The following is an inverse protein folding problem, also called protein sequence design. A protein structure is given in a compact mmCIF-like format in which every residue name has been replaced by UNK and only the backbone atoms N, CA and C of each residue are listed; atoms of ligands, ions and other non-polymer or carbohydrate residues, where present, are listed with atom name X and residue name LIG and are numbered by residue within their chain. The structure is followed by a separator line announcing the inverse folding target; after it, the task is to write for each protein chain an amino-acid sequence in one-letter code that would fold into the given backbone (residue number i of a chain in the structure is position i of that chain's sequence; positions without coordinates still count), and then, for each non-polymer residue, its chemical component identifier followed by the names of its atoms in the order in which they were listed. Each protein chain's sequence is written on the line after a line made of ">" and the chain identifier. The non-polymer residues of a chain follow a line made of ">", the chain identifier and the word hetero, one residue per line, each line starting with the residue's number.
data_IF_008551258695
#
_entry.id   IF_008551258695
#
_cell.length_a   1.000
_cell.length_b   1.000
_cell.length_c   1.000
_cell.angle_alpha   90.00
_cell.angle_beta   90.00
_cell.angle_gamma   90.00
#
_symmetry.space_group_name_H-M   'P 1'
#
loop_
_entity.id
_entity.type
_entity.pdbx_description
1 polymer ?
#
# COMPACT_ATOMS: atom_id res chain seq x y z
N UNK A 1 11.17 12.99 8.38
CA UNK A 1 10.77 13.44 7.01
C UNK A 1 9.40 14.05 6.79
N UNK A 2 9.86 15.10 5.83
CA UNK A 2 8.11 15.76 5.60
C UNK A 2 7.55 14.55 5.03
N UNK A 3 6.46 15.35 5.09
CA UNK A 3 4.98 14.16 4.02
C UNK A 3 5.87 14.65 2.02
N UNK A 4 6.14 15.81 2.01
CA UNK A 4 6.44 16.22 0.48
C UNK A 4 8.14 15.52 0.21
N UNK A 5 8.75 15.13 0.90
CA UNK A 5 9.93 14.30 0.67
C UNK A 5 9.46 12.93 0.37
N UNK A 6 8.54 12.80 1.51
CA UNK A 6 7.96 10.97 1.06
C UNK A 6 7.38 11.22 -0.43
N UNK A 7 7.09 11.78 -0.96
CA UNK A 7 6.15 12.40 -2.19
C UNK A 7 7.22 11.94 -3.19
N UNK A 8 8.28 12.91 -3.20
CA UNK A 8 8.77 12.95 -4.07
C UNK A 8 9.74 11.94 -4.63
N UNK A 9 10.28 10.81 -3.30
CA UNK A 9 11.01 9.45 -2.51
C UNK A 9 10.30 8.84 -3.83
N UNK A 10 8.89 8.53 -3.66
CA UNK A 10 8.01 7.75 -4.19
C UNK A 10 7.59 7.68 -5.91
N UNK A 11 8.02 8.87 -5.91
CA UNK A 11 7.89 9.06 -7.32
C UNK A 11 8.76 8.85 -8.19
N UNK A 12 9.88 9.21 -7.59
CA UNK A 12 11.32 8.85 -8.60
C UNK A 12 10.98 7.43 -8.19
N UNK A 13 11.11 6.42 -7.40
CA UNK A 13 11.32 5.05 -7.22
C UNK A 13 10.23 4.80 -8.08
N UNK A 14 8.75 5.07 -8.46
CA UNK A 14 7.87 4.67 -9.05
C UNK A 14 8.20 4.29 -10.70
N UNK A 15 9.00 5.87 -11.18
CA UNK A 15 9.28 6.02 -12.46
C UNK A 15 10.11 5.04 -12.66
N UNK A 16 11.15 5.05 -11.83
CA UNK A 16 12.70 4.17 -11.99
C UNK A 16 12.20 2.80 -12.19
N UNK A 17 11.16 2.45 -11.38
CA UNK A 17 10.78 0.76 -11.41
C UNK A 17 9.67 0.61 -12.70
N UNK A 18 8.88 1.55 -13.08
CA UNK A 18 8.12 1.54 -14.10
C UNK A 18 6.82 0.93 -14.09
N UNK A 19 6.41 1.23 -12.75
CA UNK A 19 5.24 1.03 -11.38
C UNK A 19 4.33 1.90 -12.26
N UNK A 20 3.02 1.66 -12.44
CA UNK A 20 2.09 2.33 -12.58
C UNK A 20 1.04 3.30 -11.28
N UNK A 21 1.72 2.56 -10.06
CA UNK A 21 1.64 3.26 -8.71
C UNK A 21 2.74 2.91 -7.75
N UNK A 22 2.80 3.60 -6.43
CA UNK A 22 4.06 3.52 -5.74
C UNK A 22 2.66 4.25 -4.94
N UNK A 23 3.26 3.23 -2.93
CA UNK A 23 2.62 3.85 -2.21
C UNK A 23 3.85 3.57 -0.82
N UNK A 24 3.63 4.47 -0.12
CA UNK A 24 4.36 3.88 1.46
C UNK A 24 3.11 4.13 2.81
N UNK A 25 3.18 3.24 3.43
CA UNK A 25 3.04 2.99 4.80
C UNK A 25 3.86 3.28 5.86
N UNK A 26 3.43 4.25 6.56
CA UNK A 26 4.93 4.33 8.19
C UNK A 26 3.57 3.75 9.13
N UNK A 27 4.16 2.90 10.12
CA UNK A 27 3.76 3.29 11.54
C UNK A 27 3.55 4.43 12.16
N UNK A 28 2.50 4.41 12.97
CA UNK A 28 1.62 5.39 13.82
C UNK A 28 1.94 4.43 15.31
N UNK A 29 2.95 4.51 16.36
CA UNK A 29 2.16 4.00 17.63
C UNK A 29 1.71 5.32 18.41
N UNK A 30 0.12 5.32 18.67
CA UNK A 30 -0.36 5.78 19.74
C UNK A 30 -1.12 4.54 21.02
N UNK A 31 -1.94 4.23 21.38
CA UNK A 31 -2.18 3.35 22.21
C UNK A 31 -2.30 2.34 21.63
N UNK A 32 -2.23 2.27 20.01
CA UNK A 32 -2.41 0.81 19.49
C UNK A 32 -1.31 1.14 18.57
N UNK A 33 -0.43 0.23 17.91
CA UNK A 33 0.28 0.16 16.69
C UNK A 33 -0.33 0.16 15.59
N UNK A 34 -0.67 1.12 14.64
CA UNK A 34 -1.24 1.25 13.18
C UNK A 34 -0.18 1.35 12.26
N UNK A 35 -0.93 1.52 10.76
CA UNK A 35 -0.26 1.56 9.55
C UNK A 35 -1.23 2.37 8.96
N UNK A 36 -0.23 3.96 8.52
CA UNK A 36 -1.09 4.78 7.41
C UNK A 36 -0.25 4.86 6.12
N UNK A 37 -1.23 5.16 5.47
CA UNK A 37 -0.26 5.77 4.02
C UNK A 37 -0.17 7.05 4.22
N UNK A 38 0.86 7.49 3.89
CA UNK A 38 1.78 9.03 4.36
C UNK A 38 1.85 9.51 2.47
N UNK A 39 2.21 8.57 1.58
CA UNK A 39 2.32 9.42 0.10
C UNK A 39 1.95 7.73 -0.35
N UNK A 40 1.63 8.27 -2.02
CA UNK A 40 1.77 7.77 -3.12
C UNK A 40 1.97 8.13 -4.39
N UNK A 41 2.00 8.21 -5.05
CA UNK A 41 2.27 8.19 -6.62
C UNK A 41 1.79 7.35 -7.85
N UNK A 42 1.09 8.30 -8.49
CA UNK A 42 -0.05 7.35 -9.84
C UNK A 42 -1.09 6.89 -8.87
N UNK A 43 -1.37 7.71 -7.85
CA UNK A 43 -2.78 7.48 -7.48
C UNK A 43 -4.09 7.52 -7.94
N UNK A 44 -5.01 7.03 -8.23
CA UNK A 44 -6.26 7.30 -8.76
C UNK A 44 -7.28 8.23 -8.12
N UNK A 45 -6.78 8.35 -6.86
CA UNK A 45 -7.57 8.99 -6.02
C UNK A 45 -6.92 9.30 -4.48
N UNK A 46 -7.31 10.02 -3.74
CA UNK A 46 -6.74 10.11 -2.58
C UNK A 46 -7.54 9.24 -0.86
N UNK A 47 -8.32 8.51 -1.19
CA UNK A 47 -8.72 7.26 -0.42
C UNK A 47 -7.92 6.54 0.05
N UNK A 48 -6.68 6.77 -0.39
CA UNK A 48 -5.59 5.50 -0.10
C UNK A 48 -5.10 6.47 1.72
N UNK A 49 -5.29 7.58 1.84
CA UNK A 49 -4.77 8.55 3.03
C UNK A 49 -5.83 7.95 4.00
N UNK A 50 -7.49 7.77 3.57
CA UNK A 50 -8.17 7.22 4.92
C UNK A 50 -7.91 5.49 4.87
N UNK A 51 -7.03 5.09 4.91
CA UNK A 51 -6.80 3.68 5.22
C UNK A 51 -6.30 3.81 6.22
N UNK A 52 -6.08 2.83 7.39
CA UNK A 52 -5.92 2.70 8.78
C UNK A 52 -5.68 1.29 8.68
N UNK A 53 -4.69 0.40 9.03
CA UNK A 53 -4.30 -1.01 9.33
C UNK A 53 -3.70 -1.30 10.43
N UNK A 54 -4.35 -2.21 10.95
CA UNK A 54 -3.58 -2.78 12.19
C UNK A 54 -2.23 -3.72 11.74
N UNK A 55 -1.66 -3.75 12.59
CA UNK A 55 -0.65 -5.24 12.14
C UNK A 55 -0.95 -6.55 11.58
N UNK A 56 -1.42 -6.69 10.33
CA UNK A 56 -1.51 -8.23 9.92
C UNK A 56 -2.70 -8.11 8.88
N UNK A 57 -3.40 -6.94 8.74
CA UNK A 57 -4.48 -6.83 8.11
C UNK A 57 -4.01 -5.72 7.06
N UNK A 58 -4.42 -6.24 5.77
CA UNK A 58 -4.61 -6.21 4.07
C UNK A 58 -2.70 -6.42 4.16
N UNK A 59 -2.42 -5.38 2.54
CA UNK A 59 -1.01 -5.55 2.47
C UNK A 59 -0.28 -5.03 3.07
N UNK A 60 -0.04 -3.88 3.54
CA UNK A 60 1.00 -2.93 3.96
C UNK A 60 1.45 -4.03 5.85
N UNK A 61 -0.13 -3.95 6.52
CA UNK A 61 -0.05 -4.69 7.64
C UNK A 61 0.40 -6.02 7.99
N UNK A 62 0.19 -7.17 6.63
CA UNK A 62 0.73 -8.05 5.93
C UNK A 62 2.17 -8.33 6.30
N UNK A 63 3.26 -7.90 5.46
CA UNK A 63 4.43 -7.29 5.14
C UNK A 63 5.04 -6.52 6.46
N UNK A 64 4.53 -5.64 7.38
CA UNK A 64 4.48 -5.58 8.25
C UNK A 64 4.73 -6.18 9.53
N UNK A 65 3.82 -7.10 10.06
CA UNK A 65 3.81 -8.15 10.71
C UNK A 65 4.69 -9.33 10.48
N UNK A 66 4.77 -9.95 9.40
CA UNK A 66 5.69 -10.94 8.93
C UNK A 66 7.39 -10.54 8.43
N UNK A 67 7.33 -9.44 7.74
CA UNK A 67 9.07 -9.12 8.06
C UNK A 67 9.72 -9.06 6.77
N UNK A 68 8.76 -9.70 6.01
CA UNK A 68 8.64 -10.59 4.45
C UNK A 68 8.74 -9.84 3.08
N UNK A 69 9.20 -9.48 2.57
CA UNK A 69 8.33 -8.82 1.26
C UNK A 69 7.30 -9.49 0.56
N UNK A 70 6.61 -8.91 0.05
CA UNK A 70 5.06 -9.96 -0.58
C UNK A 70 5.74 -9.71 -2.14
N UNK A 71 5.29 -10.43 -3.07
CA UNK A 71 5.23 -10.92 -4.59
C UNK A 71 4.11 -11.03 -5.19
N UNK A 72 3.14 -10.49 -5.47
CA UNK A 72 1.73 -11.07 -6.72
C UNK A 72 2.04 -10.72 -8.09
N UNK A 73 1.97 -11.45 -8.26
CA UNK A 73 1.71 -11.35 -9.71
C UNK A 73 0.31 -10.59 -10.18
N UNK A 74 -0.70 -11.89 -9.84
CA UNK A 74 -2.11 -11.56 -10.31
C UNK A 74 -3.00 -11.54 -8.92
N UNK A 75 -3.59 -10.15 -8.53
CA UNK A 75 -4.28 -10.32 -7.78
C UNK A 75 -5.56 -11.09 -7.50
N UNK A 76 -6.03 -11.79 -8.85
CA UNK A 76 -7.77 -12.34 -8.52
C UNK A 76 -7.02 -13.81 -8.69
N UNK A 77 -5.86 -14.04 -8.99
CA UNK A 77 -5.22 -15.51 -8.99
C UNK A 77 -4.67 -15.96 -7.52
N UNK A 78 -4.36 -14.57 -6.91
CA UNK A 78 -3.80 -14.65 -5.69
C UNK A 78 -4.69 -14.66 -4.56
N UNK A 79 -5.71 -14.00 -5.07
CA UNK A 79 -6.59 -13.54 -3.63
C UNK A 79 -8.15 -13.76 -3.83
N UNK A 80 -8.55 -14.41 -2.81
CA UNK A 80 -10.32 -14.41 -2.92
C UNK A 80 -11.07 -13.34 -3.24
N UNK A 81 -12.17 -12.60 -3.64
CA UNK A 81 -13.02 -11.59 -3.22
C UNK A 81 -13.05 -10.84 -1.80
N UNK A 82 -13.20 -11.92 -0.94
CA UNK A 82 -13.48 -11.53 0.68
C UNK A 82 -12.02 -11.12 1.24
N UNK A 83 -10.59 -11.71 0.33
CA UNK A 83 -9.31 -10.86 0.78
C UNK A 83 -9.20 -9.90 0.40
N UNK A 84 -9.77 -9.80 -1.22
CA UNK A 84 -9.01 -8.07 -1.68
C UNK A 84 -10.35 -6.91 -0.78
N UNK A 85 -11.50 -7.36 -0.65
CA UNK A 85 -12.13 -6.49 0.24
C UNK A 85 -11.48 -6.22 1.77
N UNK A 86 -10.35 -6.85 2.38
CA UNK A 86 -9.59 -6.62 3.56
C UNK A 86 -8.27 -6.24 2.94
N UNK A 87 -8.19 -5.78 1.95
CA UNK A 87 -6.50 -5.21 1.36
C UNK A 87 -7.13 -3.86 1.01
N UNK A 88 -7.64 -2.92 1.45
CA UNK A 88 -8.43 -1.59 0.76
C UNK A 88 -7.53 -1.24 -0.08
N UNK A 89 -6.21 -1.26 -0.20
CA UNK A 89 -5.18 -0.40 -0.93
C UNK A 89 -5.49 -1.02 -2.95
N UNK A 90 -5.98 -2.32 -2.48
CA UNK A 90 -6.42 -3.11 -4.12
C UNK A 90 -7.53 -2.19 -4.51
N UNK A 91 -8.23 -2.30 -4.22
CA UNK A 91 -9.65 -1.57 -4.18
C UNK A 91 -9.51 -0.10 -4.18
N UNK A 92 -8.91 0.73 -3.84
CA UNK A 92 -8.71 2.44 -3.61
C UNK A 92 -8.00 2.73 -4.79
N UNK A 93 -7.19 1.87 -5.28
CA UNK A 93 -6.31 2.38 -6.55
C UNK A 93 -6.42 1.12 -7.71
N UNK A 94 -7.48 0.27 -7.58
CA UNK A 94 -7.93 -0.81 -8.83
C UNK A 94 -6.78 -1.37 -8.92
N UNK A 95 -5.62 -2.28 -8.24
CA UNK A 95 -4.33 -2.90 -8.24
C UNK A 95 -5.19 -4.30 -8.56
N UNK A 96 -4.26 -5.00 -9.95
CA UNK A 96 -5.17 -6.29 -10.23
C UNK A 96 -3.87 -6.54 -10.99
N UNK A 97 -3.19 -7.22 -12.03
CA UNK A 97 -1.76 -7.71 -12.41
C UNK A 97 -0.56 -6.86 -12.72
N UNK A 98 0.41 -7.00 -12.76
CA UNK A 98 1.72 -6.72 -13.71
C UNK A 98 1.10 -7.46 -14.84
N UNK A 99 1.58 -6.71 -16.36
CA UNK A 99 1.17 -7.31 -17.90
C UNK A 99 3.00 -6.71 -18.21
#
# INVERSE_FOLDING_TARGET
>A
MKDNEWKEAIHILRRQAGFDFAGIASVVRTNRTLLVWRAASGNRNRNYLKIVLEPGKGIAGGVFQHKKTMIVQDVKACYTESEIVHSPILLAEDLGSFT
#
